data_IF_901744263803
#
_entry.id   IF_901744263803
#
_cell.length_a   1.000
_cell.length_b   1.000
_cell.length_c   1.000
_cell.angle_alpha   90.00
_cell.angle_beta   90.00
_cell.angle_gamma   90.00
#
_symmetry.space_group_name_H-M   'P 1'
#
loop_
_entity.id
_entity.type
_entity.pdbx_description
1 polymer ?
#
# COMPACT_ATOMS: atom_id res chain seq x y z
N UNK A 1 19.27 3.26 4.71
CA UNK A 1 17.93 3.60 4.89
C UNK A 1 17.66 5.16 5.43
N UNK A 2 17.93 5.81 4.53
CA UNK A 2 17.95 7.36 5.27
C UNK A 2 16.85 7.04 6.41
N UNK A 3 17.35 7.93 7.90
CA UNK A 3 16.91 7.87 9.63
C UNK A 3 15.37 8.65 9.75
N UNK A 4 15.22 9.20 8.59
CA UNK A 4 13.64 9.85 8.72
C UNK A 4 12.24 8.21 7.96
N UNK A 5 12.79 8.05 7.27
CA UNK A 5 12.36 6.99 6.43
C UNK A 5 12.01 5.42 7.46
N UNK A 6 13.33 5.17 8.25
CA UNK A 6 13.24 4.08 9.50
C UNK A 6 12.35 4.72 10.62
N UNK A 7 12.17 6.29 10.77
CA UNK A 7 11.14 6.72 12.14
C UNK A 7 10.05 6.45 11.56
N UNK A 8 9.48 6.69 10.20
CA UNK A 8 8.27 6.63 9.55
C UNK A 8 7.57 5.10 10.04
N UNK A 9 8.23 4.16 9.83
CA UNK A 9 8.15 2.86 9.52
C UNK A 9 8.06 2.55 10.79
N UNK A 10 8.84 2.78 11.72
CA UNK A 10 8.91 2.66 13.29
C UNK A 10 7.55 3.24 13.82
N UNK A 11 6.79 4.09 13.44
CA UNK A 11 5.85 4.76 14.19
C UNK A 11 4.66 4.03 13.41
N UNK A 12 4.77 3.65 12.19
CA UNK A 12 3.65 2.94 11.81
C UNK A 12 3.24 1.37 12.47
N UNK A 13 2.27 1.20 11.76
CA UNK A 13 1.85 0.16 12.29
C UNK A 13 1.64 -0.82 11.36
N UNK A 14 1.52 -0.55 10.49
CA UNK A 14 1.33 -1.11 9.02
C UNK A 14 2.14 -0.24 7.64
N UNK A 15 2.56 -0.89 6.45
CA UNK A 15 3.53 -0.66 5.22
C UNK A 15 2.57 -1.28 4.44
N UNK A 16 1.85 -0.28 3.46
CA UNK A 16 1.33 -0.37 2.14
C UNK A 16 2.07 0.03 1.00
N UNK A 17 2.17 -1.17 0.56
CA UNK A 17 2.98 -1.31 -1.31
C UNK A 17 2.41 -1.27 -2.06
N UNK A 18 2.75 -0.07 -3.20
CA UNK A 18 1.99 -0.48 -4.32
C UNK A 18 2.79 -0.80 -5.44
N UNK A 19 2.77 -1.70 -6.19
CA UNK A 19 3.53 -2.59 -7.24
C UNK A 19 3.05 -2.25 -8.50
N UNK A 20 3.04 -1.78 -9.12
CA UNK A 20 2.37 -1.44 -10.64
C UNK A 20 3.24 -1.43 -11.96
N UNK A 21 3.12 -2.08 -13.27
CA UNK A 21 3.88 -2.33 -14.08
C UNK A 21 4.94 -0.94 -14.62
N UNK A 22 4.43 -0.13 -14.52
CA UNK A 22 4.63 1.33 -14.90
C UNK A 22 5.66 2.09 -13.43
N UNK A 23 5.32 1.23 -12.36
CA UNK A 23 6.05 1.49 -11.11
C UNK A 23 7.41 1.11 -11.43
N UNK A 24 8.54 2.12 -11.14
CA UNK A 24 9.76 1.89 -11.12
C UNK A 24 9.99 1.08 -9.47
N UNK A 25 10.52 0.17 -8.81
CA UNK A 25 10.44 -0.69 -7.85
C UNK A 25 11.46 -0.38 -7.84
N UNK A 26 12.07 1.20 -6.92
CA UNK A 26 14.00 1.31 -6.59
C UNK A 26 13.79 0.68 -5.68
N UNK A 27 15.75 -0.22 -5.49
CA UNK A 27 16.40 -0.38 -4.28
C UNK A 27 15.77 0.20 -2.63
N UNK A 28 15.01 1.01 -2.61
CA UNK A 28 14.49 1.53 -1.93
C UNK A 28 13.41 1.03 -1.08
N UNK A 29 11.95 0.31 -2.42
CA UNK A 29 10.83 0.17 -1.72
C UNK A 29 11.18 -1.12 -1.36
N UNK A 30 12.27 -2.11 -1.68
CA UNK A 30 12.58 -3.34 -1.26
C UNK A 30 13.36 -3.20 -0.04
N UNK A 31 14.11 -2.07 0.50
CA UNK A 31 14.48 -2.01 1.62
C UNK A 31 13.74 -1.11 2.80
N UNK A 32 12.38 -0.49 2.00
CA UNK A 32 11.36 -0.46 3.54
C UNK A 32 10.57 -1.78 3.65
N UNK A 33 10.16 -2.48 2.77
CA UNK A 33 9.53 -3.52 3.12
C UNK A 33 10.75 -4.94 3.14
N UNK A 34 11.18 -4.98 3.81
CA UNK A 34 12.98 -5.57 4.50
C UNK A 34 12.80 -5.54 5.78
N UNK A 35 12.90 -3.84 5.64
CA UNK A 35 12.65 -3.52 6.88
C UNK A 35 11.48 -3.52 8.05
N UNK A 36 10.63 -3.04 7.15
CA UNK A 36 8.92 -3.36 8.01
C UNK A 36 8.87 -4.35 8.52
N UNK A 37 9.28 -5.59 7.46
CA UNK A 37 9.24 -7.14 7.63
C UNK A 37 10.22 -7.73 8.89
N UNK A 38 11.37 -7.26 8.99
CA UNK A 38 12.18 -7.19 10.08
C UNK A 38 11.32 -6.55 11.92
N UNK A 39 10.78 -5.40 11.32
CA UNK A 39 10.13 -4.90 12.39
C UNK A 39 8.23 -5.82 12.86
N UNK A 40 8.62 -6.24 12.23
CA UNK A 40 6.94 -7.54 12.32
C UNK A 40 5.98 -6.64 12.21
N UNK A 41 6.00 -5.69 11.36
CA UNK A 41 4.71 -4.91 10.55
C UNK A 41 4.01 -5.38 10.02
N UNK A 42 2.92 -5.34 9.47
CA UNK A 42 2.03 -5.71 8.75
C UNK A 42 1.66 -5.25 7.79
N UNK A 43 2.99 -6.01 6.52
CA UNK A 43 2.84 -5.43 5.03
C UNK A 43 1.44 -5.60 3.98
N UNK A 44 0.85 -4.56 3.41
CA UNK A 44 -0.81 -5.02 2.38
C UNK A 44 0.45 -4.22 1.00
N UNK A 45 0.77 -5.62 -0.05
CA UNK A 45 0.74 -5.13 -1.20
C UNK A 45 -0.78 -4.66 -2.10
N UNK A 46 -0.55 -3.61 -2.80
CA UNK A 46 -1.63 -3.11 -3.81
C UNK A 46 -0.47 -3.34 -4.81
N UNK A 47 -0.91 -4.41 -5.75
CA UNK A 47 -0.28 -4.85 -6.88
C UNK A 47 -0.93 -5.48 -8.53
N UNK A 48 -0.46 -5.43 -9.66
CA UNK A 48 -1.26 -5.97 -10.55
C UNK A 48 -1.46 -7.00 -10.83
N UNK A 49 -2.20 -7.47 -11.61
CA UNK A 49 -2.66 -9.27 -11.44
C UNK A 49 -1.56 -10.11 -11.80
N UNK A 50 -0.72 -9.82 -12.75
CA UNK A 50 0.32 -10.68 -13.34
C UNK A 50 1.76 -9.99 -12.36
N UNK A 51 1.58 -9.45 -11.00
CA UNK A 51 3.02 -9.12 -10.87
C UNK A 51 3.32 -10.20 -9.55
N UNK A 52 4.29 -11.18 -9.98
CA UNK A 52 4.15 -12.19 -8.55
C UNK A 52 5.20 -11.44 -7.37
N UNK A 53 4.13 -12.00 -6.32
CA UNK A 53 4.32 -11.44 -4.97
C UNK A 53 4.70 -12.58 -3.89
N UNK A 54 5.89 -12.67 -2.98
CA UNK A 54 5.75 -14.15 -2.00
C UNK A 54 4.45 -13.80 -0.86
N UNK A 55 4.18 -15.54 -0.91
CA UNK A 55 2.69 -15.96 -0.81
C UNK A 55 2.43 -15.23 0.70
N UNK A 56 3.82 -14.70 1.66
CA UNK A 56 3.63 -14.37 2.94
C UNK A 56 2.96 -13.27 3.11
N UNK A 57 2.87 -11.93 2.21
CA UNK A 57 2.26 -11.28 2.42
C UNK A 57 1.16 -11.18 1.73
N UNK A 58 0.22 -10.20 2.34
CA UNK A 58 -1.15 -9.79 2.06
C UNK A 58 -0.96 -9.28 0.88
N UNK A 59 -2.25 -9.77 -0.86
CA UNK A 59 -2.26 -8.54 -1.89
C UNK A 59 -3.17 -9.06 -1.73
N UNK A 60 -3.67 -7.21 -2.44
CA UNK A 60 -4.76 -6.85 -3.53
C UNK A 60 -4.26 -6.73 -4.43
N UNK A 61 -5.13 -6.89 -5.52
CA UNK A 61 -4.85 -7.16 -6.81
C UNK A 61 -5.52 -5.70 -7.41
N UNK A 62 -4.90 -4.81 -7.84
CA UNK A 62 -5.34 -3.80 -9.08
C UNK A 62 -5.83 -4.42 -9.81
N UNK A 63 -7.56 -4.02 -9.96
CA UNK A 63 -8.59 -4.12 -11.07
C UNK A 63 -7.90 -2.84 -11.64
N UNK A 64 -7.73 -2.71 -12.92
CA UNK A 64 -7.77 -1.56 -13.92
C UNK A 64 -8.66 -1.11 -14.75
N UNK A 65 -9.58 -2.53 -14.41
CA UNK A 65 -10.91 -2.49 -15.71
C UNK A 65 -12.19 -1.70 -14.68
N UNK A 66 -11.74 -1.98 -13.33
CA UNK A 66 -13.11 -1.97 -12.19
C UNK A 66 -12.34 -1.19 -11.03
N UNK A 67 -11.20 0.35 -11.10
CA UNK A 67 -10.52 1.14 -10.02
C UNK A 67 -11.29 1.44 -8.40
N UNK A 68 -12.79 1.27 -8.81
CA UNK A 68 -14.04 1.56 -7.93
C UNK A 68 -13.70 0.16 -6.98
N UNK A 69 -13.46 -0.91 -7.45
CA UNK A 69 -13.86 -2.44 -6.91
C UNK A 69 -12.32 -2.20 -5.75
N UNK A 70 -11.35 -2.09 -6.86
CA UNK A 70 -10.14 -1.96 -5.80
C UNK A 70 -10.34 -1.14 -4.88
N UNK A 71 -10.65 0.42 -5.13
CA UNK A 71 -10.45 1.32 -3.79
C UNK A 71 -10.94 0.75 -2.82
N UNK A 72 -12.63 0.13 -2.65
CA UNK A 72 -13.43 -0.61 -2.09
C UNK A 72 -12.65 -1.40 -1.23
N UNK A 73 -12.28 -2.35 -1.84
CA UNK A 73 -11.41 -3.52 -1.49
C UNK A 73 -9.93 -3.05 -0.22
N UNK A 74 -9.34 -1.96 -0.70
CA UNK A 74 -8.41 -1.30 0.02
C UNK A 74 -8.69 -0.80 1.06
N UNK A 75 -9.93 -0.04 0.73
CA UNK A 75 -10.65 0.53 2.00
C UNK A 75 -10.82 -0.15 3.62
N UNK A 76 -11.55 -1.41 2.73
CA UNK A 76 -12.22 -2.44 3.59
C UNK A 76 -10.76 -2.94 4.58
N UNK A 77 -9.98 -3.05 4.15
CA UNK A 77 -8.93 -3.87 4.64
C UNK A 77 -7.98 -3.13 5.31
N UNK A 78 -7.75 -2.20 5.03
CA UNK A 78 -7.12 -0.62 5.98
C UNK A 78 -8.32 -0.13 7.64
N UNK A 79 -9.80 -0.20 7.14
CA UNK A 79 -10.81 -0.19 8.12
C UNK A 79 -10.81 -1.02 9.00
N UNK A 80 -10.35 -2.53 8.52
CA UNK A 80 -10.21 -3.36 9.28
C UNK A 80 -9.11 -3.61 10.14
N UNK A 81 -7.97 -3.02 9.91
CA UNK A 81 -6.64 -3.18 10.19
C UNK A 81 -6.49 -1.93 11.54
N UNK A 82 -7.91 -0.45 11.04
CA UNK A 82 -7.64 0.43 12.14
C UNK A 82 -8.71 0.44 13.03
N UNK A 83 -9.59 -0.40 12.83
CA UNK A 83 -10.85 -0.58 13.78
C UNK A 83 -10.13 -1.07 14.96
N UNK A 84 -9.15 -2.07 14.70
CA UNK A 84 -8.53 -2.19 16.14
C UNK A 84 -8.04 -1.01 17.18
N UNK A 85 -7.93 0.45 16.72
CA UNK A 85 -7.27 1.76 17.09
C UNK A 85 -8.38 2.68 16.62
N UNK A 86 -9.22 3.28 17.00
CA UNK A 86 -9.52 4.98 17.43
C UNK A 86 -9.03 5.70 16.58
N UNK A 87 -8.80 5.47 15.18
CA UNK A 87 -8.04 6.48 14.11
C UNK A 87 -8.86 6.23 12.98
N UNK A 88 -10.48 6.45 12.89
CA UNK A 88 -11.22 5.60 11.76
C UNK A 88 -11.06 7.08 10.96
N UNK A 89 -11.43 8.59 11.10
CA UNK A 89 -11.76 9.54 10.64
C UNK A 89 -10.56 10.16 9.95
N UNK A 90 -9.45 10.41 10.29
CA UNK A 90 -8.19 11.00 9.76
C UNK A 90 -8.03 10.11 8.89
N UNK A 91 -7.66 8.96 8.60
CA UNK A 91 -6.54 8.03 8.02
C UNK A 91 -7.45 8.05 6.62
N UNK A 92 -9.23 7.77 6.86
CA UNK A 92 -9.42 7.52 5.69
C UNK A 92 -9.69 8.61 4.32
N UNK A 93 -9.99 9.94 4.45
CA UNK A 93 -10.09 10.77 3.61
C UNK A 93 -8.10 10.61 3.24
N UNK A 94 -7.28 10.80 3.82
CA UNK A 94 -5.79 11.19 3.22
C UNK A 94 -5.67 9.95 2.15
N UNK A 95 -5.86 8.92 3.06
CA UNK A 95 -5.08 7.60 2.41
C UNK A 95 -6.02 7.04 0.78
N UNK A 96 -7.32 6.73 0.94
CA UNK A 96 -8.61 6.95 -0.30
C UNK A 96 -7.74 8.06 -1.17
N UNK A 97 -7.93 9.48 -1.38
CA UNK A 97 -7.17 10.36 -2.21
C UNK A 97 -5.74 9.81 -2.54
N UNK A 98 -4.71 9.56 -2.02
CA UNK A 98 -3.58 9.29 -2.55
C UNK A 98 -3.65 7.97 -3.30
N UNK A 99 -4.33 7.23 -2.98
CA UNK A 99 -4.51 5.92 -3.71
C UNK A 99 -5.48 6.55 -5.00
N UNK A 100 -6.57 7.25 -4.97
CA UNK A 100 -6.69 7.54 -6.17
C UNK A 100 -6.23 8.37 -7.50
N UNK A 101 -5.38 9.15 -6.73
CA UNK A 101 -4.33 10.00 -7.41
C UNK A 101 -3.53 9.11 -8.27
N UNK A 102 -2.98 7.81 -7.58
CA UNK A 102 -1.77 7.23 -7.75
C UNK A 102 -2.70 6.47 -9.10
N UNK A 103 -3.95 5.71 -9.01
CA UNK A 103 -4.45 4.77 -10.02
C UNK A 103 -4.95 6.21 -11.13
N UNK A 104 -5.57 6.93 -10.77
CA UNK A 104 -5.73 8.27 -11.89
C UNK A 104 -4.36 8.96 -12.89
N UNK A 105 -3.46 9.17 -12.32
CA UNK A 105 -2.12 9.26 -12.69
C UNK A 105 -2.03 7.79 -13.57
N UNK A 106 -1.76 7.00 -13.20
CA UNK A 106 -1.55 5.65 -13.66
C UNK A 106 -2.34 5.53 -15.33
N UNK A 107 -3.22 6.12 -14.76
CA UNK A 107 -4.62 6.00 -16.50
C UNK A 107 -3.45 6.68 -17.48
N UNK A 108 -3.42 7.80 -17.26
CA UNK A 108 -2.97 9.17 -18.06
C UNK A 108 -2.07 9.14 -18.78
N UNK A 109 -1.03 8.49 -18.82
CA UNK A 109 0.01 7.88 -19.41
C UNK A 109 -0.60 6.58 -20.61
N UNK A 110 -1.05 7.05 -21.36
CA UNK A 110 -1.98 6.64 -22.85
C UNK A 110 -1.79 7.50 -23.52
#
# INVERSE_FOLDING_TARGET
MPAHLQSQINSSNYVISIITHNGKHGKWVDKEIAFGSQKNKQILFLADADITINQRYQVIRIDRSDPFKTLVSVSEKIQRAISDKAAENLIEGLAIGAIILLILSSIKDK
#
